data_IF_644721415002
#
_entry.id   IF_644721415002
#
_cell.length_a   1.000
_cell.length_b   1.000
_cell.length_c   1.000
_cell.angle_alpha   90.00
_cell.angle_beta   90.00
_cell.angle_gamma   90.00
#
_symmetry.space_group_name_H-M   'P 1'
#
loop_
_entity.id
_entity.type
_entity.pdbx_description
1 polymer ?
#
# COMPACT_ATOMS: atom_id res chain seq x y z
N UNK A 1 20.52 -2.17 33.43
CA UNK A 1 21.36 -1.74 32.99
C UNK A 1 21.83 -2.48 31.80
N UNK A 2 20.89 -3.44 31.39
CA UNK A 2 20.85 -4.55 30.62
C UNK A 2 20.22 -3.93 29.03
N UNK A 3 19.39 -3.15 28.99
CA UNK A 3 18.85 -2.73 28.04
C UNK A 3 19.31 -1.94 27.27
N UNK A 4 19.66 -0.39 27.69
CA UNK A 4 20.31 0.49 27.09
C UNK A 4 21.57 -0.10 26.74
N UNK A 5 22.37 -1.11 27.30
CA UNK A 5 23.43 -1.42 26.44
C UNK A 5 23.10 -3.00 25.37
N UNK A 6 22.00 -3.22 25.60
CA UNK A 6 21.85 -4.10 23.98
C UNK A 6 21.42 -2.66 22.96
N UNK A 7 20.59 -1.55 23.08
CA UNK A 7 20.15 -0.63 22.35
C UNK A 7 21.57 0.09 21.70
N UNK A 8 22.98 0.42 22.73
CA UNK A 8 23.82 0.50 21.98
C UNK A 8 24.69 -0.06 20.91
N UNK A 9 24.57 -1.41 21.67
CA UNK A 9 25.18 -2.97 20.70
C UNK A 9 24.31 -2.82 19.24
N UNK A 10 23.10 -2.67 18.83
CA UNK A 10 21.80 -2.40 17.48
C UNK A 10 22.03 -1.07 17.30
N UNK A 11 22.76 0.36 17.72
CA UNK A 11 23.31 1.34 17.03
C UNK A 11 25.06 1.21 16.36
N UNK A 12 25.61 0.54 16.93
CA UNK A 12 26.87 0.12 16.63
C UNK A 12 27.11 -1.13 15.49
N UNK A 13 25.99 -2.11 15.48
CA UNK A 13 25.72 -2.55 14.38
C UNK A 13 25.16 -2.23 13.06
N UNK A 14 24.17 -1.01 13.01
CA UNK A 14 23.69 0.11 12.45
C UNK A 14 25.33 1.06 11.67
N UNK A 15 26.11 1.33 12.41
CA UNK A 15 27.44 1.89 11.85
C UNK A 15 28.34 0.73 11.06
N UNK A 16 28.20 -0.20 11.72
CA UNK A 16 29.37 -1.26 10.90
C UNK A 16 28.09 -1.73 9.97
N UNK A 17 27.13 -1.29 9.03
CA UNK A 17 26.47 -1.10 8.14
C UNK A 17 27.39 -1.09 7.14
N UNK A 18 27.16 0.22 7.03
CA UNK A 18 28.36 0.90 5.60
C UNK A 18 30.06 0.08 5.53
N UNK A 19 30.56 -0.09 6.62
CA UNK A 19 32.09 -1.19 6.26
C UNK A 19 31.83 -1.49 5.53
N UNK A 20 30.87 -2.88 5.95
CA UNK A 20 30.36 -3.94 5.27
C UNK A 20 29.86 -3.96 4.09
N UNK A 21 29.18 -2.95 3.72
CA UNK A 21 28.73 -2.95 2.25
C UNK A 21 29.88 -2.42 1.51
N UNK A 22 30.86 -1.49 1.85
CA UNK A 22 32.16 -1.07 1.23
C UNK A 22 33.22 -2.35 0.88
N UNK A 23 33.13 -3.29 2.20
CA UNK A 23 33.90 -4.33 2.40
C UNK A 23 35.37 -3.28 2.18
N UNK A 24 35.45 -2.72 3.00
CA UNK A 24 36.86 -1.84 3.23
C UNK A 24 38.09 -2.53 3.66
N UNK A 25 37.61 -3.60 4.38
CA UNK A 25 38.86 -4.50 4.93
C UNK A 25 39.69 -5.31 4.19
N UNK A 26 38.59 -5.95 3.24
CA UNK A 26 38.57 -7.17 1.98
C UNK A 26 39.51 -7.13 1.27
N UNK A 27 39.71 -5.53 0.61
CA UNK A 27 40.58 -5.54 -0.68
C UNK A 27 40.32 -5.64 -1.66
N UNK A 28 40.77 -6.01 -2.33
CA UNK A 28 40.38 -6.76 -4.24
C UNK A 28 39.73 -7.99 -3.86
N UNK A 29 39.43 -8.88 -2.49
CA UNK A 29 38.79 -10.19 -2.39
C UNK A 29 37.17 -9.45 -2.05
N UNK A 30 36.70 -8.55 -1.86
CA UNK A 30 35.36 -7.55 -2.13
C UNK A 30 34.59 -7.92 -3.49
N UNK A 31 35.06 -8.50 -4.08
CA UNK A 31 34.23 -7.98 -5.10
C UNK A 31 34.21 -10.29 -5.48
N UNK A 32 34.48 -10.75 -5.09
CA UNK A 32 34.92 -11.96 -5.27
C UNK A 32 32.88 -12.52 -4.71
N UNK A 33 32.54 -13.20 -5.71
CA UNK A 33 31.42 -13.67 -5.96
C UNK A 33 30.81 -14.25 -4.39
N UNK A 34 31.51 -14.99 -3.86
CA UNK A 34 30.64 -15.50 -2.52
C UNK A 34 31.12 -14.52 -1.11
N UNK A 35 31.99 -13.61 -0.90
CA UNK A 35 31.92 -12.73 -0.26
C UNK A 35 30.80 -11.86 -0.36
N UNK A 36 30.66 -11.36 -1.50
CA UNK A 36 29.36 -10.62 -1.75
C UNK A 36 27.97 -10.79 -1.48
N UNK A 37 28.38 -12.31 -1.93
CA UNK A 37 26.59 -12.67 -1.71
C UNK A 37 26.70 -12.67 0.37
N UNK A 38 27.72 -13.33 0.94
CA UNK A 38 27.88 -13.28 2.61
C UNK A 38 27.87 -11.92 3.01
N UNK A 39 28.28 -10.95 2.45
CA UNK A 39 28.10 -9.58 2.69
C UNK A 39 26.64 -8.68 2.96
N UNK A 40 26.18 -9.26 1.60
CA UNK A 40 24.78 -9.37 1.28
C UNK A 40 24.11 -9.12 2.32
N UNK A 41 23.46 -11.07 2.63
CA UNK A 41 22.67 -11.70 3.77
C UNK A 41 23.08 -11.11 5.08
N UNK A 42 24.85 -11.07 5.46
CA UNK A 42 24.85 -9.87 6.93
C UNK A 42 24.06 -8.85 6.79
N UNK A 43 24.20 -7.60 5.63
CA UNK A 43 23.13 -6.61 5.94
C UNK A 43 22.10 -6.93 5.59
N UNK A 44 21.37 -7.84 5.22
CA UNK A 44 19.92 -8.04 5.21
C UNK A 44 19.18 -8.53 6.51
N UNK A 45 20.13 -9.38 7.21
CA UNK A 45 20.01 -10.17 8.32
C UNK A 45 19.96 -8.78 9.23
N UNK A 46 20.89 -8.17 9.37
CA UNK A 46 20.84 -6.84 10.49
C UNK A 46 20.03 -6.00 10.35
N UNK A 47 19.42 -5.62 8.57
CA UNK A 47 18.28 -4.60 8.55
C UNK A 47 17.19 -4.90 9.13
N UNK A 48 16.92 -6.49 8.94
CA UNK A 48 15.79 -7.44 9.40
C UNK A 48 15.49 -6.91 11.02
N UNK A 49 16.90 -6.91 11.44
CA UNK A 49 17.11 -6.98 12.92
C UNK A 49 16.84 -5.73 13.62
N UNK A 50 17.12 -4.82 13.09
CA UNK A 50 16.84 -3.37 13.07
C UNK A 50 15.83 -2.60 13.39
N UNK A 51 14.73 -3.42 12.35
CA UNK A 51 13.34 -2.82 12.13
C UNK A 51 12.67 -3.27 12.69
N UNK A 52 13.35 -4.82 13.45
CA UNK A 52 11.95 -5.17 14.95
C UNK A 52 12.41 -4.50 15.72
N UNK A 53 14.05 -4.58 16.28
CA UNK A 53 14.67 -3.91 17.45
C UNK A 53 14.44 -2.73 17.79
N UNK A 54 14.61 -1.99 16.98
CA UNK A 54 14.60 -0.34 17.15
C UNK A 54 13.79 0.09 15.94
N UNK A 55 12.06 0.00 15.90
CA UNK A 55 11.13 0.39 15.17
C UNK A 55 11.09 1.90 14.96
N UNK A 56 11.19 2.57 16.09
CA UNK A 56 11.15 4.07 15.61
C UNK A 56 12.43 5.01 14.98
N UNK A 57 13.27 4.02 15.48
CA UNK A 57 14.36 4.53 14.41
C UNK A 57 14.40 3.92 13.06
N UNK A 58 14.87 2.82 12.51
CA UNK A 58 14.85 2.05 11.73
C UNK A 58 13.43 1.73 10.69
N UNK A 59 12.47 1.54 11.70
CA UNK A 59 11.23 1.49 10.60
C UNK A 59 10.91 2.06 9.52
N UNK A 60 10.52 1.04 8.70
CA UNK A 60 10.20 1.43 7.56
C UNK A 60 8.27 2.80 7.69
N UNK A 61 9.35 3.82 6.94
CA UNK A 61 8.17 5.46 6.93
C UNK A 61 7.80 4.85 5.43
N UNK A 62 6.41 4.23 5.56
CA UNK A 62 5.70 4.60 4.75
C UNK A 62 4.12 5.50 4.55
N UNK A 63 4.35 6.43 3.83
CA UNK A 63 3.81 7.43 3.48
C UNK A 63 2.26 6.60 3.12
N UNK A 64 1.13 6.99 3.65
CA UNK A 64 -0.06 6.32 3.51
C UNK A 64 -1.07 7.51 3.20
N UNK A 65 -0.76 8.37 2.13
CA UNK A 65 -1.55 9.35 1.49
C UNK A 65 -2.04 9.08 -0.07
N UNK A 66 -2.55 9.88 -0.28
CA UNK A 66 -3.24 9.77 -1.69
C UNK A 66 -3.22 10.86 -2.54
N UNK A 67 -1.95 11.26 -3.38
CA UNK A 67 -1.13 12.10 -3.72
C UNK A 67 -1.09 13.80 -2.84
N UNK A 68 -0.35 13.11 -1.41
CA UNK A 68 0.03 14.15 -0.42
C UNK A 68 -1.44 14.94 -0.42
N UNK A 69 -2.25 14.07 -0.13
CA UNK A 69 -4.05 14.46 0.61
C UNK A 69 -4.04 13.26 1.67
N UNK A 70 -4.19 13.98 2.88
CA UNK A 70 -5.00 12.67 4.03
C UNK A 70 -5.94 11.79 3.41
N UNK A 71 -5.49 10.56 3.80
CA UNK A 71 -6.25 9.83 3.28
C UNK A 71 -8.02 9.94 3.97
N UNK A 72 -9.12 10.27 3.32
CA UNK A 72 -10.30 10.48 4.09
C UNK A 72 -10.62 9.15 4.77
N UNK A 73 -10.33 9.20 5.97
CA UNK A 73 -10.72 7.92 6.45
C UNK A 73 -12.60 8.05 6.82
N UNK A 74 -12.86 7.32 5.97
CA UNK A 74 -14.46 7.39 6.15
C UNK A 74 -15.25 7.02 7.35
N UNK A 75 -15.49 7.50 8.42
CA UNK A 75 -15.76 6.95 9.60
C UNK A 75 -17.19 5.82 9.03
N UNK A 76 -17.56 5.07 10.52
CA UNK A 76 -18.40 3.84 9.95
C UNK A 76 -19.85 4.35 9.24
N UNK A 77 -19.95 5.20 10.16
CA UNK A 77 -21.47 6.16 9.54
C UNK A 77 -21.53 6.27 8.31
N UNK A 78 -20.49 7.38 7.20
CA UNK A 78 -20.44 7.78 6.21
C UNK A 78 -20.62 6.27 5.34
N UNK A 79 -19.82 5.20 5.52
CA UNK A 79 -19.57 4.05 5.21
C UNK A 79 -21.72 3.31 4.79
N UNK A 80 -22.23 3.39 5.38
CA UNK A 80 -23.63 3.05 5.88
C UNK A 80 -24.20 3.73 5.33
N UNK A 81 -23.95 5.44 5.20
CA UNK A 81 -24.41 6.43 4.12
C UNK A 81 -24.34 6.22 2.55
N UNK A 82 -23.38 5.62 2.05
CA UNK A 82 -22.85 5.34 1.16
C UNK A 82 -23.80 4.07 0.64
N UNK A 83 -23.87 2.83 1.41
CA UNK A 83 -24.61 2.05 1.17
C UNK A 83 -25.79 2.05 0.85
N UNK A 84 -26.20 2.86 1.71
CA UNK A 84 -27.71 3.42 2.10
C UNK A 84 -28.20 3.91 0.63
N UNK A 85 -27.02 4.74 0.11
CA UNK A 85 -27.25 5.67 -0.68
C UNK A 85 -27.35 4.96 -2.22
N UNK A 86 -26.59 3.84 -1.98
CA UNK A 86 -26.22 2.76 -3.65
C UNK A 86 -27.57 1.45 -3.46
N UNK A 87 -28.35 1.51 -2.63
CA UNK A 87 -29.24 0.36 -2.14
C UNK A 87 -30.40 1.22 -2.88
N UNK A 88 -30.58 2.78 -2.30
CA UNK A 88 -31.99 3.42 -2.59
C UNK A 88 -31.97 3.93 -4.31
N UNK A 89 -30.71 4.01 -4.93
CA UNK A 89 -30.82 4.36 -6.25
C UNK A 89 -31.40 3.10 -7.39
N UNK A 90 -31.84 1.86 -6.16
CA UNK A 90 -32.11 0.50 -7.44
C UNK A 90 -33.69 0.78 -7.16
N UNK A 91 -34.17 1.93 -6.12
CA UNK A 91 -35.89 2.23 -7.22
C UNK A 91 -35.77 2.68 -8.22
N UNK A 92 -36.45 1.92 -9.30
CA UNK A 92 -36.80 2.09 -10.84
C UNK A 92 -37.85 3.13 -10.37
N UNK A 93 -37.93 4.16 -11.20
CA UNK A 93 -39.16 4.79 -11.62
C UNK A 93 -39.91 3.92 -11.80
N UNK A 94 -41.20 3.48 -11.88
CA UNK A 94 -42.15 2.71 -12.22
C UNK A 94 -42.63 2.87 -13.36
N UNK A 95 -42.70 1.87 -14.40
CA UNK A 95 -43.00 2.30 -16.06
C UNK A 95 -44.06 2.78 -16.06
N UNK A 96 -43.91 4.40 -16.68
CA UNK A 96 -45.21 5.04 -16.90
C UNK A 96 -45.91 4.38 -17.62
N UNK A 97 -47.44 4.24 -18.28
CA UNK A 97 -48.33 3.28 -19.25
C UNK A 97 -48.29 4.07 -20.16
N UNK A 98 -47.77 3.20 -21.16
CA UNK A 98 -46.92 3.91 -22.28
C UNK A 98 -49.09 3.79 -22.47
N UNK A 99 -49.29 5.01 -23.46
CA UNK A 99 -50.52 5.21 -23.95
C UNK A 99 -50.31 5.54 -25.42
N UNK A 100 -50.55 4.73 -26.06
CA UNK A 100 -50.46 4.16 -27.09
C UNK A 100 -51.56 4.57 -28.10
N UNK A 101 -51.41 6.05 -28.70
CA UNK A 101 -52.02 7.32 -29.25
C UNK A 101 -51.88 6.08 -30.79
N UNK A 102 -53.39 6.16 -31.21
CA UNK A 102 -54.16 5.09 -32.64
C UNK A 102 -53.68 5.62 -33.48
N UNK A 103 -52.50 5.87 -34.31
CA UNK A 103 -52.22 6.34 -35.25
C UNK A 103 -53.46 6.10 -36.47
N UNK A 104 -54.09 6.89 -37.13
CA UNK A 104 -55.22 5.72 -37.99
C UNK A 104 -54.21 5.68 -39.83
N UNK A 105 -54.31 4.30 -39.58
CA UNK A 105 -53.91 3.50 -40.71
C UNK A 105 -54.82 3.72 -41.60
N UNK A 106 -54.31 5.09 -42.40
CA UNK A 106 -54.54 5.34 -44.07
C UNK A 106 -55.41 4.08 -44.84
N UNK A 107 -56.42 3.13 -45.13
CA UNK A 107 -57.13 2.60 -45.75
C UNK A 107 -56.09 2.77 -47.04
N UNK A 108 -55.01 2.41 -47.35
CA UNK A 108 -55.05 2.24 -48.83
C UNK A 108 -55.85 1.11 -49.44
N UNK A 109 -56.49 1.65 -50.77
CA UNK A 109 -57.84 0.63 -51.19
C UNK A 109 -57.08 -0.63 -52.26
N UNK A 110 -58.06 -1.31 -52.56
CA UNK A 110 -57.73 -2.39 -53.53
C UNK A 110 -57.54 -2.31 -54.84
N UNK A 111 -56.53 -2.98 -55.11
CA UNK A 111 -56.31 -3.65 -56.65
C UNK A 111 -55.67 -4.87 -56.58
#
# INVERSE_FOLDING_TARGET
RYVRARELGYLKMADELDDLADGSDLGERRFEPGVVQRHRLQIDTRRWLLSKMLPKVFGDKVDVTSAGKPLASASDLDIAKALARALTVAALPAPEPIEVEAVPVKSEGEQ
#
